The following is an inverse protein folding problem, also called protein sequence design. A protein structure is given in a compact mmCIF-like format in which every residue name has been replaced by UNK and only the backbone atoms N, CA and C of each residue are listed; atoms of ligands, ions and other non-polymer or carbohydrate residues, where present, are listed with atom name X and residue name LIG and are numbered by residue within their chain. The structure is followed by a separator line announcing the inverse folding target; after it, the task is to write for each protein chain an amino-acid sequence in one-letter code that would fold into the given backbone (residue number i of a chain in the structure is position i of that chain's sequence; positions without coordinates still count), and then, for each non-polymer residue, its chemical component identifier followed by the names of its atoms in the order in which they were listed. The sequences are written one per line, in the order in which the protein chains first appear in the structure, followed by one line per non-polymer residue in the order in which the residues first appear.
data_IF_593644160268
#
_entry.id   IF_593644160268
#
_cell.length_a   1.000
_cell.length_b   1.000
_cell.length_c   1.000
_cell.angle_alpha   90.00
_cell.angle_beta   90.00
_cell.angle_gamma   90.00
#
_symmetry.space_group_name_H-M   'P 1'
#
loop_
_entity.id
_entity.type
_entity.pdbx_description
1 polymer ?
#
# COMPACT_ATOMS: atom_id res chain seq x y z
N UNK A 1 -8.54 -12.84 -25.88
CA UNK A 1 -9.54 -11.57 -26.12
C UNK A 1 -9.59 -11.06 -24.57
N UNK A 2 -9.85 -10.00 -23.81
CA UNK A 2 -10.47 -9.33 -22.76
C UNK A 2 -11.74 -9.64 -23.04
N UNK A 3 -12.11 -9.51 -21.79
CA UNK A 3 -13.93 -9.39 -21.62
C UNK A 3 -14.17 -8.14 -21.74
N UNK A 4 -15.72 -7.70 -22.19
CA UNK A 4 -16.04 -6.16 -22.36
C UNK A 4 -16.13 -5.83 -20.56
N UNK A 5 -16.22 -7.01 -19.80
CA UNK A 5 -16.12 -6.29 -18.61
C UNK A 5 -15.09 -5.98 -17.59
N UNK A 6 -13.78 -6.42 -18.44
CA UNK A 6 -12.55 -6.09 -17.70
C UNK A 6 -12.29 -4.54 -17.88
N UNK A 7 -12.44 -3.81 -17.37
CA UNK A 7 -11.42 -2.73 -17.08
C UNK A 7 -10.52 -2.21 -17.03
N UNK A 8 -9.47 -3.00 -16.97
CA UNK A 8 -8.87 -2.76 -16.53
C UNK A 8 -7.52 -2.15 -18.35
N UNK A 9 -6.73 -1.27 -17.57
CA UNK A 9 -6.51 -0.34 -18.70
C UNK A 9 -5.13 -1.12 -19.52
N UNK A 10 -5.28 -0.85 -20.81
CA UNK A 10 -4.32 -1.52 -21.73
C UNK A 10 -3.53 -0.58 -22.06
N UNK A 11 -2.28 -0.99 -22.43
CA UNK A 11 -1.50 -0.50 -23.49
C UNK A 11 -0.55 -0.99 -24.28
N UNK A 12 0.20 -0.52 -25.23
CA UNK A 12 0.78 -1.47 -25.87
C UNK A 12 2.42 -1.39 -25.47
N UNK A 13 2.96 -2.31 -26.02
CA UNK A 13 4.60 -2.37 -25.12
C UNK A 13 5.33 -0.71 -25.75
N UNK A 14 5.09 0.00 -26.43
CA UNK A 14 5.64 1.05 -26.55
C UNK A 14 4.91 2.68 -25.41
N UNK A 15 3.69 2.47 -25.78
CA UNK A 15 3.34 3.21 -24.95
C UNK A 15 3.50 2.82 -22.68
N UNK A 16 3.88 1.82 -22.95
CA UNK A 16 4.43 1.09 -21.48
C UNK A 16 5.99 1.82 -20.99
N UNK A 17 7.03 1.72 -22.31
CA UNK A 17 8.46 1.95 -22.28
C UNK A 17 8.33 3.72 -22.02
N UNK A 18 6.56 4.33 -22.46
CA UNK A 18 6.60 6.49 -22.70
C UNK A 18 6.76 6.09 -21.21
N UNK A 19 5.65 5.20 -20.30
CA UNK A 19 5.20 5.87 -19.40
C UNK A 19 6.21 5.41 -18.20
N UNK A 20 7.11 4.37 -18.62
CA UNK A 20 7.74 4.26 -17.38
C UNK A 20 9.12 5.22 -17.53
N UNK A 21 9.51 5.85 -18.64
CA UNK A 21 10.46 7.13 -18.91
C UNK A 21 9.74 8.16 -18.21
N UNK A 22 8.93 8.39 -17.76
CA UNK A 22 8.45 9.73 -17.45
C UNK A 22 8.39 9.62 -15.34
N UNK A 23 8.34 8.05 -15.38
CA UNK A 23 9.21 7.82 -13.89
C UNK A 23 10.33 8.05 -13.48
N UNK A 24 11.01 8.53 -12.08
CA UNK A 24 12.11 9.06 -11.69
C UNK A 24 12.76 7.47 -11.24
N UNK A 25 13.66 7.53 -11.34
CA UNK A 25 14.78 6.86 -10.07
C UNK A 25 15.22 7.13 -9.25
N UNK A 26 15.34 6.66 -7.96
CA UNK A 26 16.18 7.31 -6.93
C UNK A 26 17.50 5.87 -6.63
N UNK A 27 18.15 6.42 -7.19
CA UNK A 27 19.62 5.72 -6.86
C UNK A 27 20.31 6.45 -5.72
N UNK A 28 20.41 7.66 -5.26
CA UNK A 28 20.70 8.40 -4.11
C UNK A 28 19.88 9.63 -3.37
N UNK A 29 20.29 9.80 -2.03
CA UNK A 29 19.62 10.53 -1.15
C UNK A 29 18.90 11.64 -2.48
N UNK A 30 17.93 12.04 -2.04
CA UNK A 30 16.81 13.30 -2.88
C UNK A 30 16.77 13.83 -1.83
N UNK A 31 15.95 15.19 -2.56
CA UNK A 31 15.47 16.39 -1.87
C UNK A 31 13.79 16.40 -2.05
N UNK A 32 13.55 17.07 -0.79
CA UNK A 32 11.85 17.31 -1.01
C UNK A 32 11.33 17.90 -2.73
N UNK A 33 11.79 18.48 -2.73
CA UNK A 33 11.61 19.16 -4.26
C UNK A 33 11.75 18.80 -5.21
N UNK A 34 12.28 17.26 -5.02
CA UNK A 34 12.95 16.39 -6.44
C UNK A 34 12.13 15.46 -6.68
N UNK A 35 11.58 14.93 -5.81
CA UNK A 35 10.35 13.95 -5.53
C UNK A 35 8.87 14.74 -5.57
N UNK A 36 8.63 15.87 -5.20
CA UNK A 36 7.18 16.28 -5.15
C UNK A 36 6.54 15.98 -6.62
N UNK A 37 5.30 15.64 -6.89
CA UNK A 37 4.85 15.35 -7.97
C UNK A 37 5.74 14.25 -9.13
N UNK A 38 6.22 13.47 -8.69
CA UNK A 38 6.61 12.10 -9.28
C UNK A 38 6.27 11.57 -8.94
N UNK A 39 6.34 10.20 -10.18
CA UNK A 39 6.11 8.76 -9.67
C UNK A 39 7.29 8.04 -9.65
N UNK A 40 7.99 7.87 -8.80
CA UNK A 40 8.95 6.99 -8.66
C UNK A 40 8.72 5.43 -8.91
N UNK A 41 9.70 4.74 -9.77
CA UNK A 41 9.40 3.68 -9.80
C UNK A 41 10.95 3.02 -9.42
N UNK A 42 10.46 2.06 -8.65
CA UNK A 42 11.72 1.11 -7.72
C UNK A 42 11.53 -0.05 -7.16
N UNK A 43 12.25 -0.52 -6.11
CA UNK A 43 11.69 -1.22 -5.11
C UNK A 43 11.74 -0.68 -3.88
N UNK A 44 10.66 -0.79 -3.07
CA UNK A 44 10.13 0.16 -1.81
C UNK A 44 10.85 -0.11 -0.79
N UNK A 45 11.78 -0.88 -0.69
CA UNK A 45 12.85 -1.36 0.35
C UNK A 45 13.84 -0.64 0.09
N UNK A 46 14.57 -0.34 -1.27
CA UNK A 46 15.72 0.33 -1.52
C UNK A 46 15.28 2.02 -1.67
N UNK A 47 14.28 2.46 -1.91
CA UNK A 47 13.55 3.84 -2.80
C UNK A 47 13.78 4.46 -1.22
N UNK A 48 12.97 3.93 -0.39
CA UNK A 48 12.22 4.48 1.01
C UNK A 48 13.89 5.12 1.54
N UNK A 49 14.64 4.58 1.71
CA UNK A 49 16.17 5.17 2.80
C UNK A 49 16.41 6.17 2.23
N UNK A 50 16.23 6.41 0.90
CA UNK A 50 16.94 7.25 0.32
C UNK A 50 15.88 8.67 0.50
N UNK A 51 14.80 8.87 0.69
CA UNK A 51 13.93 9.71 1.15
C UNK A 51 13.90 10.49 1.78
N UNK A 52 13.55 12.04 1.70
CA UNK A 52 13.78 13.01 3.02
C UNK A 52 12.83 12.11 3.99
N UNK A 53 13.63 12.62 5.84
CA UNK A 53 12.34 12.48 6.39
C UNK A 53 11.43 13.60 6.67
N UNK A 54 10.34 13.05 7.32
CA UNK A 54 9.41 13.72 7.91
C UNK A 54 8.52 14.77 6.81
N UNK A 55 8.73 14.52 5.47
CA UNK A 55 8.00 15.12 4.51
C UNK A 55 6.72 14.81 4.29
N UNK A 56 6.06 13.46 4.46
CA UNK A 56 4.98 13.15 4.43
C UNK A 56 3.67 12.90 5.35
N UNK A 57 2.54 13.74 5.12
CA UNK A 57 1.73 14.21 5.70
C UNK A 57 0.24 13.43 5.64
N UNK A 58 0.44 12.21 4.29
CA UNK A 58 -0.53 11.28 4.32
C UNK A 58 0.04 10.14 3.75
N UNK A 59 -0.09 9.44 3.85
CA UNK A 59 0.25 7.58 3.34
C UNK A 59 -0.85 6.63 2.98
N UNK A 60 -0.76 6.44 1.44
CA UNK A 60 -2.21 5.39 1.28
C UNK A 60 -1.08 4.11 1.01
N UNK A 61 -1.10 2.97 1.19
CA UNK A 61 -0.43 2.43 0.72
C UNK A 61 -1.33 0.35 0.22
N UNK A 62 -0.98 0.20 -0.76
CA UNK A 62 -1.83 -0.63 -1.26
C UNK A 62 -0.82 -2.04 -1.35
N UNK A 63 -0.14 -2.49 -0.24
CA UNK A 63 1.32 -3.95 -0.44
C UNK A 63 0.26 -4.91 -0.64
N UNK A 64 1.24 -5.73 -1.80
CA UNK A 64 0.98 -7.03 -1.66
C UNK A 64 0.04 -7.67 -0.56
N UNK A 65 -1.06 -8.02 -1.17
CA UNK A 65 -2.07 -9.09 -0.39
C UNK A 65 -1.13 -10.61 -0.17
N UNK A 66 -1.07 -11.32 0.92
CA UNK A 66 -0.74 -12.78 1.26
C UNK A 66 -1.67 -13.68 0.29
N UNK A 67 -1.58 -13.58 -0.77
CA UNK A 67 -2.12 -14.14 -1.76
C UNK A 67 -1.36 -14.74 -2.79
N UNK A 68 -1.69 -15.76 -3.37
CA UNK A 68 -0.81 -16.68 -4.53
C UNK A 68 -1.12 -15.82 -6.16
N UNK A 69 -0.28 -15.13 -6.36
CA UNK A 69 -0.88 -13.92 -7.68
C UNK A 69 0.41 -14.12 -8.57
N UNK A 70 0.30 -14.38 -9.98
CA UNK A 70 1.21 -13.94 -10.73
C UNK A 70 1.00 -13.05 -11.41
N UNK A 71 2.06 -11.83 -11.30
CA UNK A 71 1.96 -10.23 -12.03
C UNK A 71 2.73 -10.49 -13.16
N UNK A 72 2.71 -10.81 -14.66
CA UNK A 72 3.72 -11.02 -15.71
C UNK A 72 4.94 -11.71 -15.39
N UNK A 73 4.70 -12.84 -14.82
CA UNK A 73 6.15 -13.65 -14.17
C UNK A 73 6.86 -13.41 -13.22
N UNK A 74 6.53 -12.62 -12.29
CA UNK A 74 6.13 -12.28 -11.10
C UNK A 74 5.69 -12.86 -10.16
N UNK A 75 6.06 -14.50 -9.62
CA UNK A 75 5.17 -15.03 -8.96
C UNK A 75 5.30 -14.47 -7.69
N UNK A 76 3.90 -14.43 -6.75
CA UNK A 76 3.69 -13.54 -5.18
C UNK A 76 3.19 -15.88 -4.59
N UNK A 77 3.82 -15.46 -3.68
CA UNK A 77 3.64 -17.04 -2.68
C UNK A 77 2.97 -16.73 -1.93
N UNK A 78 2.19 -17.25 -0.79
CA UNK A 78 1.37 -17.35 0.44
C UNK A 78 2.61 -17.25 0.93
N UNK A 79 2.66 -16.63 2.07
CA UNK A 79 3.53 -16.69 3.19
C UNK A 79 2.67 -17.53 4.37
N UNK A 80 3.54 -17.99 5.52
CA UNK A 80 3.09 -17.99 6.34
C UNK A 80 2.58 -16.63 7.24
N UNK A 81 1.77 -17.11 8.09
CA UNK A 81 1.04 -15.48 8.79
C UNK A 81 2.17 -14.86 9.43
N UNK A 82 3.50 -15.85 10.37
CA UNK A 82 4.92 -14.64 11.05
C UNK A 82 5.60 -14.26 9.73
N UNK A 83 5.66 -15.21 8.46
CA UNK A 83 6.84 -14.52 7.79
C UNK A 83 5.88 -13.13 6.91
N UNK A 84 4.96 -13.18 7.04
CA UNK A 84 4.32 -11.96 6.06
C UNK A 84 4.16 -10.89 7.14
N UNK A 85 4.13 -11.15 8.32
CA UNK A 85 4.31 -9.76 9.32
C UNK A 85 5.77 -9.40 9.29
N UNK A 86 6.79 -10.53 8.68
CA UNK A 86 7.90 -10.21 9.35
C UNK A 86 8.29 -9.54 7.62
N UNK A 87 7.63 -9.66 6.97
CA UNK A 87 7.40 -9.03 5.16
C UNK A 87 7.01 -7.52 5.66
N UNK A 88 5.83 -7.35 6.45
CA UNK A 88 4.97 -6.30 6.71
C UNK A 88 6.48 -5.08 7.75
N UNK A 89 6.37 -5.94 8.59
CA UNK A 89 7.25 -5.00 9.53
C UNK A 89 8.63 -4.39 9.03
N UNK A 90 9.00 -4.51 7.81
CA UNK A 90 10.44 -4.71 6.96
C UNK A 90 9.76 -3.43 6.45
N UNK A 91 8.84 -2.96 5.68
CA UNK A 91 8.54 -1.93 4.64
C UNK A 91 8.05 -0.73 5.81
N UNK A 92 7.02 -1.07 6.45
CA UNK A 92 6.49 -0.30 7.68
C UNK A 92 7.65 0.37 8.83
N UNK A 93 8.30 -0.71 9.00
CA UNK A 93 9.91 0.57 9.51
C UNK A 93 10.47 1.34 8.80
N UNK A 94 10.80 0.94 7.21
CA UNK A 94 11.02 1.77 6.55
C UNK A 94 10.57 3.43 6.13
N UNK A 95 9.21 3.23 6.36
CA UNK A 95 8.07 4.41 6.22
C UNK A 95 8.09 5.17 7.29
N UNK A 96 8.20 4.81 8.47
CA UNK A 96 7.83 5.29 9.94
C UNK A 96 8.61 6.61 10.06
N UNK A 97 10.42 6.64 9.37
CA UNK A 97 11.35 8.21 9.47
C UNK A 97 10.78 9.16 7.95
N UNK A 98 10.18 8.58 7.01
CA UNK A 98 9.58 9.76 6.31
C UNK A 98 8.35 10.50 6.48
N UNK A 99 7.52 10.26 7.70
CA UNK A 99 6.18 10.15 8.03
C UNK A 99 6.34 11.87 9.07
N UNK A 100 5.64 12.63 8.59
CA UNK A 100 5.79 13.68 9.35
C UNK A 100 5.29 13.31 10.99
N UNK A 101 5.50 14.09 12.14
CA UNK A 101 4.93 13.56 13.38
C UNK A 101 3.20 14.18 13.45
N UNK A 102 2.37 14.69 12.62
CA UNK A 102 1.10 14.09 12.61
C UNK A 102 0.47 13.37 11.31
N UNK A 103 1.33 12.76 10.83
CA UNK A 103 1.11 11.98 9.34
C UNK A 103 -0.73 11.02 9.61
N UNK A 104 -1.10 10.81 9.04
CA UNK A 104 -2.33 10.17 8.95
C UNK A 104 -1.43 9.18 7.70
N UNK A 105 -2.06 7.54 7.76
CA UNK A 105 -1.86 6.96 7.13
C UNK A 105 -2.68 5.39 7.23
N UNK A 106 -3.01 4.83 5.88
CA UNK A 106 -4.06 4.37 5.20
C UNK A 106 -3.56 3.25 4.83
N UNK A 107 -3.81 1.68 5.12
CA UNK A 107 -3.24 0.44 4.70
C UNK A 107 -4.09 -0.34 4.21
N UNK A 108 -4.29 -0.57 2.93
CA UNK A 108 -5.21 -1.31 2.49
C UNK A 108 -4.79 -2.92 2.59
N UNK A 109 -5.64 -3.96 2.95
CA UNK A 109 -5.42 -5.06 2.70
C UNK A 109 -6.77 -6.36 2.62
N UNK A 110 -6.30 -7.66 2.25
CA UNK A 110 -7.31 -8.77 2.48
C UNK A 110 -7.73 -9.12 3.97
N UNK A 111 -9.00 -9.40 3.92
CA UNK A 111 -9.09 -9.80 5.33
C UNK A 111 -8.34 -11.16 6.09
N UNK A 112 -7.49 -11.89 4.75
CA UNK A 112 -6.58 -12.82 5.58
C UNK A 112 -5.12 -12.35 5.97
N UNK A 113 -5.30 -10.95 5.87
CA UNK A 113 -4.02 -10.49 6.39
C UNK A 113 -4.16 -9.33 7.15
N UNK A 114 -5.67 -9.17 7.50
CA UNK A 114 -5.95 -7.94 7.87
C UNK A 114 -5.28 -7.82 9.46
N UNK A 115 -5.06 -8.90 10.17
CA UNK A 115 -4.20 -9.04 11.09
C UNK A 115 -2.79 -9.30 11.60
N UNK A 116 -2.50 -9.48 10.78
CA UNK A 116 -0.89 -9.64 10.37
C UNK A 116 -0.65 -8.12 10.25
N UNK A 117 -1.58 -7.45 9.21
CA UNK A 117 -1.25 -5.64 8.95
C UNK A 117 -1.84 -5.03 10.19
N UNK A 118 -2.47 -5.03 11.05
CA UNK A 118 -3.07 -4.64 12.45
C UNK A 118 -2.39 -4.57 12.95
N UNK A 119 -1.65 -5.99 13.73
CA UNK A 119 -0.57 -5.76 14.63
C UNK A 119 1.11 -5.58 14.61
N UNK A 120 1.22 -5.52 13.14
CA UNK A 120 2.29 -4.40 12.65
C UNK A 120 2.44 -3.13 12.85
N UNK A 121 0.82 -2.75 12.50
CA UNK A 121 0.66 -1.07 12.64
C UNK A 121 0.96 -0.80 14.02
N UNK A 122 0.04 -1.52 14.98
CA UNK A 122 -0.23 -0.77 16.20
C UNK A 122 1.40 -0.89 17.05
N UNK A 123 2.90 -1.68 16.51
CA UNK A 123 4.03 -1.44 16.94
C UNK A 123 4.27 -0.23 16.75
N UNK A 124 3.98 0.60 15.51
CA UNK A 124 4.82 1.75 15.14
C UNK A 124 3.66 3.08 15.20
N UNK A 125 2.58 3.01 15.00
CA UNK A 125 1.23 3.64 15.05
C UNK A 125 -0.09 3.81 16.39
N UNK A 126 -0.63 4.38 16.24
CA UNK A 126 -1.94 4.49 16.58
C UNK A 126 -2.95 4.06 15.69
N UNK A 127 -3.43 3.16 15.76
CA UNK A 127 -5.02 2.51 15.19
C UNK A 127 -5.73 2.79 15.68
N UNK A 128 -6.46 4.05 14.86
CA UNK A 128 -7.87 4.83 15.16
C UNK A 128 -8.81 3.99 14.69
N UNK A 129 -8.81 3.32 13.13
CA UNK A 129 -10.28 2.26 12.34
C UNK A 129 -9.53 1.40 11.51
N UNK A 130 -11.16 0.70 11.72
CA UNK A 130 -10.81 -0.11 10.22
C UNK A 130 -11.92 0.61 9.56
N UNK A 131 -11.61 0.57 8.02
CA UNK A 131 -12.50 0.99 7.14
C UNK A 131 -12.60 -0.40 6.43
N UNK A 132 -13.91 -0.99 6.13
CA UNK A 132 -14.54 -1.71 5.26
C UNK A 132 -14.65 -1.83 4.14
N UNK A 133 -14.18 -1.77 2.76
CA UNK A 133 -14.33 -1.20 1.54
C UNK A 133 -15.40 -2.39 1.11
N UNK A 134 -16.90 -2.04 0.57
CA UNK A 134 -17.55 -3.45 0.04
C UNK A 134 -17.52 -3.22 -1.68
N UNK A 135 -16.37 -4.31 -2.14
CA UNK A 135 -16.85 -4.73 -3.55
C UNK A 135 -17.97 -4.94 -4.16
N UNK A 136 -18.22 -4.37 -5.69
CA UNK A 136 -19.91 -4.83 -6.42
C UNK A 136 -19.94 -6.49 -6.77
N UNK A 137 -18.83 -7.31 -6.59
CA UNK A 137 -18.89 -8.34 -6.85
C UNK A 137 -18.27 -9.18 -5.69
N UNK A 138 -18.92 -9.93 -4.88
CA UNK A 138 -17.69 -10.76 -4.22
C UNK A 138 -17.36 -11.66 -5.12
N UNK A 139 -16.00 -12.34 -4.37
CA UNK A 139 -15.21 -13.10 -5.15
C UNK A 139 -15.59 -14.67 -4.09
N UNK A 140 -16.15 -15.74 -4.89
CA UNK A 140 -16.40 -16.66 -4.10
C UNK A 140 -15.64 -17.96 -4.17
N UNK A 141 -15.77 -18.59 -3.27
CA UNK A 141 -15.04 -20.23 -3.28
C UNK A 141 -16.36 -21.25 -3.66
N UNK A 142 -16.34 -22.39 -3.61
CA UNK A 142 -17.27 -23.11 -4.23
C UNK A 142 -17.58 -24.10 -2.84
N UNK A 143 -17.01 -23.81 -1.89
CA UNK A 143 -16.93 -24.50 -0.48
C UNK A 143 -16.66 -23.34 0.72
N UNK A 144 -17.15 -22.39 0.39
CA UNK A 144 -16.94 -21.30 1.73
C UNK A 144 -18.30 -19.93 1.15
N UNK A 145 -18.30 -19.04 2.12
CA UNK A 145 -18.73 -18.04 1.66
C UNK A 145 -18.06 -16.41 0.83
N UNK A 146 -18.79 -16.30 0.27
CA UNK A 146 -17.98 -15.33 -1.18
C UNK A 146 -18.00 -14.35 0.03
N UNK A 147 -16.70 -13.67 -0.30
CA UNK A 147 -15.88 -12.11 0.11
C UNK A 147 -16.09 -11.10 -0.37
N UNK A 148 -16.78 -10.46 -0.44
CA UNK A 148 -17.10 -9.14 -1.11
C UNK A 148 -16.48 -7.65 -0.20
N UNK A 149 -15.61 -7.86 0.58
CA UNK A 149 -15.11 -6.67 1.09
C UNK A 149 -13.86 -6.56 1.03
N UNK A 150 -12.90 -5.88 1.68
CA UNK A 150 -11.58 -5.19 1.84
C UNK A 150 -11.37 -4.43 2.98
N UNK A 151 -10.16 -4.78 3.87
CA UNK A 151 -10.52 -3.69 4.96
C UNK A 151 -9.28 -2.55 4.59
N UNK A 152 -9.45 -1.65 5.34
CA UNK A 152 -8.19 -0.21 5.48
C UNK A 152 -8.28 -0.12 6.81
N UNK A 153 -6.84 -0.33 6.83
CA UNK A 153 -6.26 0.14 8.15
C UNK A 153 -6.33 1.67 8.69
N UNK A 154 -7.02 2.73 9.42
CA UNK A 154 -6.53 4.29 9.42
C UNK A 154 -6.00 4.20 10.49
N UNK A 155 -4.75 4.31 10.88
CA UNK A 155 -3.79 5.07 11.70
C UNK A 155 -2.83 6.46 11.37
N UNK A 156 -2.62 6.64 12.94
CA UNK A 156 -1.91 7.86 13.06
C UNK A 156 -0.98 7.78 13.56
N UNK A 157 0.39 8.92 13.43
CA UNK A 157 1.43 8.99 13.97
C UNK A 157 1.42 9.68 15.15
N UNK A 158 0.59 10.60 16.26
CA UNK A 158 0.45 11.11 16.98
C UNK A 158 -1.31 11.40 16.56
N UNK A 159 -1.57 10.40 17.77
CA UNK A 159 -3.36 10.61 18.09
C UNK A 159 -3.93 11.58 18.46
N UNK A 160 -2.61 12.70 19.25
CA UNK A 160 -3.28 14.14 19.62
C UNK A 160 -3.28 15.43 18.77
N UNK A 161 -2.37 14.94 17.30
CA UNK A 161 -2.13 15.79 16.29
C UNK A 161 -2.23 15.37 15.18
N UNK A 162 -3.19 15.11 14.20
CA UNK A 162 -3.66 14.55 13.19
C UNK A 162 -4.67 15.68 12.34
N UNK A 163 -4.79 15.34 11.37
CA UNK A 163 -5.70 15.85 10.27
C UNK A 163 -6.58 15.28 9.88
N UNK A 164 -7.90 15.28 10.45
CA UNK A 164 -9.05 14.41 9.63
C UNK A 164 -10.40 15.44 9.64
N UNK A 165 -10.90 15.44 8.25
CA UNK A 165 -11.89 16.50 8.21
C UNK A 165 -13.21 15.34 8.47
N UNK A 166 -13.62 15.83 9.55
CA UNK A 166 -15.11 15.18 9.83
C UNK A 166 -16.59 15.35 8.95
N UNK A 167 -16.47 16.79 8.40
CA UNK A 167 -17.61 17.76 7.29
C UNK A 167 -17.63 16.93 5.84
N UNK A 168 -16.46 16.43 5.66
CA UNK A 168 -15.87 15.62 3.94
C UNK A 168 -16.24 14.16 4.65
N UNK A 169 -16.62 13.41 5.75
CA UNK A 169 -16.78 11.66 5.80
C UNK A 169 -18.22 11.53 6.00
#
# INVERSE_FOLDING_TARGET
MKSEKNKTIDFSAEEGKEYLSRCIKVEQKMGVAEITNKTIFGNTNEVLPLLPNSFVDLLIADPPYNLEKNFHGNTFHTLKEQDYEEYTEKWISLIEPILKPNASIYVCCDWKCSSAIHRVLERHFTVMNRITWQREKGRGAKSNWKNGMEDIWFAVKNPKDYYFDVESV
#
